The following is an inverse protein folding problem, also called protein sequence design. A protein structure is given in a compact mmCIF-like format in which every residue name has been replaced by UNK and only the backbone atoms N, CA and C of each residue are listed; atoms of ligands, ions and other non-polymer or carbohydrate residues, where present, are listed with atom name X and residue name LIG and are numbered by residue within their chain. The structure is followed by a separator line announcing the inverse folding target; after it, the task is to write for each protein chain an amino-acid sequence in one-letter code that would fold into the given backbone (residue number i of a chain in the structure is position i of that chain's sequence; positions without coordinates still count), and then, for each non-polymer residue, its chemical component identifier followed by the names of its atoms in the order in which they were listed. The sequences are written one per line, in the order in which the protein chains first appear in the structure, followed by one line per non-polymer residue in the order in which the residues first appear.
data_IF_236856052146
#
_entry.id   IF_236856052146
#
_cell.length_a   1.000
_cell.length_b   1.000
_cell.length_c   1.000
_cell.angle_alpha   90.00
_cell.angle_beta   90.00
_cell.angle_gamma   90.00
#
_symmetry.space_group_name_H-M   'P 1'
#
loop_
_entity.id
_entity.type
_entity.pdbx_description
1 polymer ?
#
# COMPACT_ATOMS: atom_id res chain seq x y z
N UNK A 1 14.82 -8.02 14.19
CA UNK A 1 16.24 -7.70 13.68
C UNK A 1 16.97 -6.93 15.15
N UNK A 2 18.19 -7.57 14.99
CA UNK A 2 19.25 -7.07 16.28
C UNK A 2 20.51 -6.20 15.60
N UNK A 3 20.94 -5.65 16.79
CA UNK A 3 22.58 -4.69 16.60
C UNK A 3 22.86 -5.68 16.83
N UNK A 4 24.07 -6.28 16.74
CA UNK A 4 25.57 -7.07 17.30
C UNK A 4 26.67 -6.60 16.95
N UNK A 5 27.41 -5.62 18.10
CA UNK A 5 28.63 -5.13 17.56
C UNK A 5 28.22 -3.71 16.69
N UNK A 6 28.92 -3.96 15.38
CA UNK A 6 28.95 -3.25 14.86
C UNK A 6 27.86 -3.71 13.40
N UNK A 7 27.35 -4.76 13.44
CA UNK A 7 26.45 -5.37 12.47
C UNK A 7 25.08 -5.16 12.37
N UNK A 8 23.92 -5.00 11.57
CA UNK A 8 22.64 -5.31 12.02
C UNK A 8 22.25 -6.35 11.07
N UNK A 9 21.31 -7.54 11.90
CA UNK A 9 20.76 -8.73 12.07
C UNK A 9 19.57 -8.16 11.31
N UNK A 10 19.10 -8.95 10.30
CA UNK A 10 17.51 -8.55 10.19
C UNK A 10 17.30 -10.28 9.60
N UNK A 11 16.39 -11.01 10.16
CA UNK A 11 15.70 -12.38 9.92
C UNK A 11 14.36 -12.32 9.86
N UNK A 12 14.34 -12.84 8.59
CA UNK A 12 13.00 -13.24 8.19
C UNK A 12 12.54 -14.89 8.75
N UNK A 13 13.39 -15.31 9.49
CA UNK A 13 12.46 -16.85 9.62
C UNK A 13 11.24 -16.41 10.26
N UNK A 14 10.41 -17.59 9.78
CA UNK A 14 9.00 -17.41 10.03
C UNK A 14 8.04 -16.57 9.07
N UNK A 15 9.09 -16.38 8.23
CA UNK A 15 7.96 -15.70 6.70
C UNK A 15 7.37 -16.57 6.27
N UNK A 16 6.12 -16.62 5.74
CA UNK A 16 5.09 -17.31 5.37
C UNK A 16 5.73 -17.29 3.92
N UNK A 17 5.17 -19.46 3.69
CA UNK A 17 5.56 -19.81 2.64
C UNK A 17 5.05 -18.84 1.06
N UNK A 18 6.49 -19.44 -0.07
CA UNK A 18 6.30 -18.36 -1.23
C UNK A 18 4.73 -18.67 -1.98
N UNK A 19 3.92 -17.77 -2.14
CA UNK A 19 2.35 -16.96 -2.34
C UNK A 19 2.52 -18.51 -3.90
N UNK A 20 1.46 -18.31 -4.37
CA UNK A 20 0.65 -18.43 -5.91
C UNK A 20 0.73 -17.05 -6.74
N UNK A 21 0.45 -16.02 -6.59
CA UNK A 21 0.54 -14.93 -7.22
C UNK A 21 1.95 -14.62 -7.27
N UNK A 22 1.97 -13.24 -8.06
CA UNK A 22 2.87 -12.72 -8.40
C UNK A 22 3.97 -11.96 -7.45
N UNK A 23 3.34 -11.60 -5.92
CA UNK A 23 3.79 -10.70 -4.84
C UNK A 23 5.19 -11.37 -4.20
N UNK A 24 5.41 -12.86 -4.63
CA UNK A 24 7.11 -12.97 -3.81
C UNK A 24 7.79 -12.46 -4.45
N UNK A 25 8.90 -11.76 -3.16
CA UNK A 25 9.97 -11.18 -3.37
C UNK A 25 10.98 -11.94 -3.82
N UNK A 26 11.81 -12.16 -5.16
CA UNK A 26 13.21 -12.99 -5.54
C UNK A 26 14.21 -12.44 -3.78
N UNK A 27 15.26 -13.09 -3.79
CA UNK A 27 16.29 -12.52 -2.64
C UNK A 27 17.28 -11.45 -2.83
N UNK A 28 17.21 -10.89 -4.15
CA UNK A 28 17.46 -9.53 -4.51
C UNK A 28 16.77 -8.50 -3.86
N UNK A 29 15.15 -8.82 -4.32
CA UNK A 29 14.73 -7.38 -4.00
C UNK A 29 14.45 -7.07 -2.58
N UNK A 30 14.05 -8.43 -1.73
CA UNK A 30 14.06 -8.58 -0.51
C UNK A 30 15.01 -7.71 0.13
N UNK A 31 16.84 -8.11 -0.19
CA UNK A 31 18.19 -7.46 -0.12
C UNK A 31 18.21 -6.08 -0.68
N UNK A 32 17.56 -5.85 -1.22
CA UNK A 32 17.09 -4.07 -1.83
C UNK A 32 16.89 -3.50 -0.76
N UNK A 33 15.48 -4.21 -0.17
CA UNK A 33 14.42 -3.48 0.25
C UNK A 33 15.31 -2.79 1.76
N UNK A 34 15.71 -4.32 2.58
CA UNK A 34 17.02 -4.06 3.53
C UNK A 34 17.33 -3.53 3.39
N UNK A 35 18.53 -3.06 2.85
CA UNK A 35 19.76 -2.16 2.39
C UNK A 35 19.35 -0.63 2.44
N UNK A 36 18.41 -0.62 1.67
CA UNK A 36 17.85 0.75 1.25
C UNK A 36 16.91 1.30 2.83
N UNK A 37 16.41 0.28 3.47
CA UNK A 37 15.72 0.98 5.02
C UNK A 37 16.96 1.47 5.85
N UNK A 38 17.92 0.26 5.84
CA UNK A 38 19.28 0.72 7.06
C UNK A 38 19.86 1.56 6.62
N UNK A 39 19.86 1.92 5.15
CA UNK A 39 20.82 3.26 4.40
C UNK A 39 19.77 4.33 4.70
N UNK A 40 18.95 4.72 4.49
CA UNK A 40 17.83 6.10 4.64
C UNK A 40 17.64 6.37 5.83
N UNK A 41 17.69 5.54 7.06
CA UNK A 41 17.91 5.38 8.64
C UNK A 41 19.44 5.95 9.02
N UNK A 42 20.37 5.23 9.08
CA UNK A 42 21.70 5.31 9.55
C UNK A 42 23.07 6.19 8.41
N UNK A 43 22.87 6.13 7.13
CA UNK A 43 23.63 6.72 6.50
C UNK A 43 23.00 7.20 5.15
N UNK A 44 22.19 7.85 5.35
CA UNK A 44 21.81 8.65 4.16
C UNK A 44 23.36 9.30 3.11
N UNK A 45 23.68 10.17 3.59
CA UNK A 45 24.62 10.71 2.59
C UNK A 45 26.07 10.08 1.87
N UNK A 46 26.13 8.54 2.83
CA UNK A 46 27.27 8.01 2.41
C UNK A 46 27.47 7.46 0.62
N UNK A 47 28.36 6.67 0.47
CA UNK A 47 28.73 6.17 -1.10
C UNK A 47 27.72 4.95 -0.95
N UNK A 48 27.06 5.08 -2.25
CA UNK A 48 26.26 3.64 -2.29
C UNK A 48 26.98 2.46 -3.44
N UNK A 49 27.64 1.84 -2.14
CA UNK A 49 28.69 0.46 -3.10
C UNK A 49 28.67 -0.51 -2.05
N UNK A 50 29.65 -1.85 -2.50
CA UNK A 50 29.16 -2.93 -1.91
C UNK A 50 29.54 -2.46 0.05
N UNK A 51 30.62 -1.66 0.30
CA UNK A 51 30.91 -1.35 1.21
C UNK A 51 29.37 -0.97 2.64
N UNK A 52 28.39 -0.82 1.84
CA UNK A 52 27.47 -0.29 3.17
C UNK A 52 26.43 -1.60 3.26
N UNK A 53 26.47 -2.33 2.52
CA UNK A 53 25.87 -3.79 2.49
C UNK A 53 26.63 -4.47 3.44
N UNK A 54 27.83 -4.65 3.67
CA UNK A 54 29.21 -5.48 4.14
C UNK A 54 28.73 -5.43 5.80
N UNK A 55 27.80 -4.52 6.74
CA UNK A 55 27.40 -4.35 7.91
C UNK A 55 26.18 -4.96 8.49
N UNK A 56 25.18 -5.70 7.24
CA UNK A 56 24.47 -6.17 7.18
C UNK A 56 23.70 -7.43 7.02
N UNK A 57 23.85 -8.39 8.04
CA UNK A 57 23.29 -9.62 7.37
C UNK A 57 21.64 -9.58 7.72
N UNK A 58 21.75 -10.64 6.55
CA UNK A 58 19.83 -11.05 5.91
C UNK A 58 20.02 -12.25 6.23
N UNK A 59 19.33 -12.90 6.78
CA UNK A 59 18.30 -14.67 6.94
C UNK A 59 17.46 -14.36 6.28
N UNK A 60 17.16 -15.42 5.33
CA UNK A 60 15.93 -15.85 4.23
C UNK A 60 15.86 -17.25 3.94
N UNK A 61 14.67 -17.63 4.48
CA UNK A 61 14.40 -18.94 4.22
C UNK A 61 13.99 -19.14 3.08
N UNK A 62 14.95 -20.85 2.27
CA UNK A 62 14.48 -20.69 0.86
C UNK A 62 13.16 -21.25 0.53
N UNK A 63 12.41 -20.81 -0.06
CA UNK A 63 10.91 -21.37 -0.51
C UNK A 63 9.50 -20.32 0.48
N UNK A 64 10.09 -19.07 1.26
CA UNK A 64 9.53 -18.42 1.59
C UNK A 64 9.17 -16.96 0.59
N UNK A 65 8.04 -16.41 0.87
CA UNK A 65 7.39 -15.00 -0.26
C UNK A 65 8.57 -14.21 0.29
N UNK A 66 9.91 -14.01 0.37
CA UNK A 66 11.01 -13.42 0.49
C UNK A 66 12.72 -14.27 0.03
N UNK A 67 12.34 -15.05 -0.36
CA UNK A 67 13.38 -16.13 -0.62
C UNK A 67 12.51 -17.15 -1.67
N UNK A 68 11.50 -16.98 -2.79
CA UNK A 68 10.75 -18.23 -3.52
C UNK A 68 11.90 -18.98 -4.20
N UNK A 69 11.20 -20.64 -4.54
CA UNK A 69 11.99 -21.20 -5.22
C UNK A 69 11.51 -20.75 -7.10
N UNK A 70 12.35 -21.34 -7.82
CA UNK A 70 11.96 -21.06 -9.49
C UNK A 70 10.77 -22.38 -9.46
N UNK A 71 9.25 -22.35 -9.97
CA UNK A 71 8.95 -21.35 -11.02
C UNK A 71 8.23 -19.92 -10.28
N UNK A 72 8.17 -19.72 -9.12
CA UNK A 72 7.46 -18.79 -8.66
C UNK A 72 7.20 -17.35 -9.18
N UNK A 73 5.93 -16.75 -9.62
CA UNK A 73 5.64 -15.63 -9.78
C UNK A 73 6.05 -14.61 -9.24
N UNK A 74 6.98 -14.16 -9.74
CA UNK A 74 7.91 -12.65 -9.16
C UNK A 74 7.18 -10.76 -9.70
N UNK A 75 6.24 -11.33 -10.58
CA UNK A 75 5.97 -10.04 -11.03
C UNK A 75 5.38 -8.31 -10.37
N UNK A 76 4.88 -8.89 -9.69
CA UNK A 76 4.68 -8.11 -8.36
C UNK A 76 5.29 -7.41 -7.01
N UNK A 77 6.42 -8.28 -7.19
CA UNK A 77 7.63 -8.13 -6.00
C UNK A 77 7.77 -6.74 -5.29
N UNK A 78 7.73 -5.86 -6.29
CA UNK A 78 7.88 -4.40 -5.74
C UNK A 78 6.51 -3.99 -4.27
N UNK A 79 5.55 -4.35 -4.32
CA UNK A 79 4.61 -4.80 -3.53
C UNK A 79 5.01 -4.81 -2.23
N UNK A 80 5.81 -6.15 -1.93
CA UNK A 80 6.28 -6.89 -0.99
C UNK A 80 7.77 -6.14 -0.37
N UNK A 81 8.35 -5.72 -1.49
CA UNK A 81 9.62 -5.00 -0.80
C UNK A 81 9.10 -3.48 -0.13
N UNK A 82 8.41 -3.01 -1.05
CA UNK A 82 7.46 -1.68 -0.27
C UNK A 82 7.12 -1.83 1.32
N UNK A 83 6.28 -2.76 1.67
CA UNK A 83 5.77 -3.39 2.95
C UNK A 83 7.13 -3.62 3.38
N UNK A 84 7.86 -4.34 3.22
CA UNK A 84 8.93 -4.89 4.01
C UNK A 84 9.86 -3.91 4.63
N UNK A 85 10.45 -2.51 3.84
CA UNK A 85 11.04 -1.12 3.93
C UNK A 85 10.20 -0.50 5.10
N UNK A 86 9.13 -0.27 4.84
CA UNK A 86 7.96 0.48 5.74
C UNK A 86 7.87 -0.36 6.65
N UNK A 87 8.00 -1.49 7.26
CA UNK A 87 7.83 -2.34 8.48
C UNK A 87 9.45 -2.02 9.07
N UNK A 88 10.27 -2.33 8.20
CA UNK A 88 11.48 -2.02 8.96
C UNK A 88 12.06 -0.95 9.52
N UNK A 89 11.39 0.10 8.85
CA UNK A 89 11.26 1.45 9.05
C UNK A 89 10.51 2.13 10.49
N UNK A 90 9.42 1.57 10.53
CA UNK A 90 8.47 0.93 12.09
C UNK A 90 9.87 0.25 12.79
N UNK A 91 10.21 -0.82 12.87
CA UNK A 91 10.78 -1.52 13.72
C UNK A 91 12.33 -0.33 14.03
N UNK A 92 12.98 0.12 12.92
CA UNK A 92 13.88 1.13 13.46
C UNK A 92 13.37 1.92 14.90
N UNK A 93 12.43 2.35 14.49
CA UNK A 93 11.92 3.68 15.39
C UNK A 93 11.72 2.98 16.96
N UNK A 94 11.76 1.52 17.14
CA UNK A 94 11.85 1.01 18.30
C UNK A 94 13.58 1.18 19.15
N UNK A 95 14.26 1.55 17.95
CA UNK A 95 15.89 1.50 18.24
C UNK A 95 15.99 2.90 18.11
N UNK A 96 15.78 3.36 17.48
CA UNK A 96 16.18 4.99 17.18
C UNK A 96 15.24 5.82 17.30
N UNK A 97 14.68 6.25 18.50
CA UNK A 97 13.08 6.73 17.96
C UNK A 97 12.77 8.18 17.49
N UNK A 98 14.34 9.20 17.48
CA UNK A 98 14.52 10.29 16.89
C UNK A 98 14.51 10.03 15.28
N UNK A 99 14.49 8.58 14.67
CA UNK A 99 14.25 8.35 13.21
C UNK A 99 12.85 7.91 13.12
N UNK A 100 11.74 7.89 13.98
CA UNK A 100 10.45 7.23 13.94
C UNK A 100 9.55 7.87 12.55
N UNK A 101 9.25 7.47 11.82
CA UNK A 101 8.34 7.86 10.74
C UNK A 101 7.30 7.06 10.73
N UNK A 102 5.59 7.73 10.52
CA UNK A 102 4.73 6.91 10.11
C UNK A 102 4.68 5.97 9.77
N UNK A 103 3.44 5.42 9.67
CA UNK A 103 3.46 4.83 7.72
C UNK A 103 3.19 5.30 6.29
N UNK A 104 3.55 4.78 5.81
CA UNK A 104 3.72 5.66 4.48
C UNK A 104 2.18 4.59 3.45
N UNK A 105 1.98 5.22 2.05
CA UNK A 105 1.27 4.45 1.67
C UNK A 105 2.27 3.72 0.43
N UNK A 106 2.43 2.45 0.83
CA UNK A 106 3.34 1.31 0.55
C UNK A 106 2.44 0.21 -0.87
N UNK A 107 1.24 0.60 -1.01
CA UNK A 107 0.31 0.50 -1.86
C UNK A 107 0.40 0.43 -3.17
N UNK A 108 1.13 0.99 -4.14
CA UNK A 108 1.44 1.39 -5.30
C UNK A 108 0.62 1.08 -6.28
N UNK A 109 -0.18 1.59 -6.17
CA UNK A 109 -1.66 1.75 -7.60
C UNK A 109 -0.96 2.00 -9.02
N UNK A 110 -1.03 0.91 -9.15
CA UNK A 110 -0.45 0.94 -10.87
C UNK A 110 -1.75 0.51 -11.89
N UNK A 111 -1.55 0.67 -13.03
CA UNK A 111 -2.53 0.04 -14.38
C UNK A 111 -1.89 0.08 -15.23
N UNK A 112 -2.16 -0.79 -16.22
CA UNK A 112 -1.17 -0.91 -17.30
C UNK A 112 -2.28 -1.32 -18.03
N UNK A 113 -2.45 -0.91 -19.30
CA UNK A 113 -3.68 -1.01 -20.50
C UNK A 113 -3.09 -1.56 -21.85
N UNK A 114 -3.44 -2.68 -22.66
CA UNK A 114 -2.89 -3.05 -23.84
C UNK A 114 -3.79 -2.23 -24.59
N UNK A 115 -3.44 -1.47 -25.58
CA UNK A 115 -4.49 -0.76 -26.60
C UNK A 115 -3.79 -0.70 -28.30
N UNK A 116 -4.72 0.47 -28.99
CA UNK A 116 -3.65 1.12 -29.92
C UNK A 116 -3.66 2.44 -30.10
N UNK A 117 -2.73 2.77 -30.47
CA UNK A 117 -2.18 3.88 -30.52
C UNK A 117 -3.57 5.12 -31.13
N UNK A 118 -3.89 6.18 -30.68
CA UNK A 118 -5.00 7.15 -30.95
C UNK A 118 -4.60 7.40 -32.14
N UNK A 119 -3.90 7.70 -32.61
CA UNK A 119 -3.70 8.41 -34.03
C UNK A 119 -2.74 7.21 -35.49
N UNK A 120 -2.17 6.28 -34.75
CA UNK A 120 -1.17 5.46 -35.69
C UNK A 120 -1.89 4.17 -36.09
N UNK A 121 -2.86 3.49 -34.96
CA UNK A 121 -3.33 2.45 -34.73
C UNK A 121 -2.61 1.17 -34.47
N UNK A 122 -1.34 1.51 -33.95
CA UNK A 122 -0.05 0.40 -33.71
C UNK A 122 -0.56 -0.32 -32.03
N UNK A 123 0.14 -1.26 -31.94
CA UNK A 123 -0.12 -1.47 -30.52
C UNK A 123 0.14 -0.85 -29.42
N UNK A 124 0.26 -0.79 -28.51
CA UNK A 124 0.72 0.25 -27.19
C UNK A 124 0.50 -0.20 -26.01
N UNK A 125 0.89 0.07 -25.24
CA UNK A 125 0.70 -0.67 -23.86
C UNK A 125 1.33 0.75 -22.58
N UNK A 126 0.41 1.50 -22.25
CA UNK A 126 0.57 2.37 -21.13
C UNK A 126 0.63 1.80 -19.88
N UNK A 127 1.16 2.15 -18.92
CA UNK A 127 1.53 2.04 -17.93
C UNK A 127 1.76 3.08 -16.65
N UNK A 128 0.88 3.08 -15.78
CA UNK A 128 0.96 4.54 -15.19
C UNK A 128 0.82 4.04 -13.06
N UNK A 129 1.98 4.50 -12.67
CA UNK A 129 2.30 3.80 -11.28
C UNK A 129 1.92 5.24 -10.55
N UNK A 130 1.36 4.98 -9.25
CA UNK A 130 0.73 6.16 -8.34
C UNK A 130 1.39 5.68 -7.01
N UNK A 131 1.85 6.95 -6.58
CA UNK A 131 2.88 6.82 -5.00
C UNK A 131 1.62 7.68 -4.81
N UNK A 132 1.50 7.92 -3.11
CA UNK A 132 1.02 8.91 -2.23
C UNK A 132 1.17 9.15 -1.36
N UNK A 133 0.65 9.44 0.12
CA UNK A 133 0.93 9.92 1.25
C UNK A 133 2.18 9.32 1.81
N UNK A 134 3.39 9.78 2.30
CA UNK A 134 4.65 9.45 2.81
C UNK A 134 3.83 9.32 4.20
N UNK A 135 4.37 8.89 5.50
CA UNK A 135 3.93 9.11 6.74
C UNK A 135 5.13 10.62 7.49
N UNK A 136 4.37 10.99 8.06
CA UNK A 136 4.90 11.94 9.41
C UNK A 136 6.24 11.63 9.98
N UNK A 137 7.04 12.40 10.15
CA UNK A 137 8.36 12.22 11.30
C UNK A 137 7.97 13.24 12.34
N UNK A 138 8.94 13.03 13.34
CA UNK A 138 9.18 13.51 14.35
C UNK A 138 9.04 15.13 14.33
N UNK A 139 9.05 14.94 12.88
CA UNK A 139 9.48 16.66 13.13
C UNK A 139 9.02 17.41 11.72
N UNK A 140 8.35 17.10 11.12
CA UNK A 140 7.74 17.46 9.75
C UNK A 140 6.65 16.44 8.88
N UNK A 141 5.72 17.40 8.80
CA UNK A 141 4.92 16.59 7.81
C UNK A 141 5.16 15.79 6.79
N UNK A 142 4.54 14.66 6.30
CA UNK A 142 4.53 13.80 5.29
C UNK A 142 4.48 14.65 4.05
N UNK A 143 4.95 13.71 3.04
CA UNK A 143 5.11 14.34 1.77
C UNK A 143 3.76 14.17 1.24
N UNK A 144 3.46 15.15 0.10
CA UNK A 144 1.39 14.81 -0.68
C UNK A 144 1.98 13.94 -1.95
N UNK A 145 1.59 12.85 -2.31
CA UNK A 145 1.40 12.36 -3.40
C UNK A 145 2.92 12.25 -3.82
N UNK A 146 3.83 11.39 -3.23
CA UNK A 146 5.06 10.74 -3.98
C UNK A 146 4.77 9.30 -3.30
N UNK A 147 5.90 8.79 -4.86
CA UNK A 147 5.86 7.50 -4.80
C UNK A 147 7.36 7.29 -3.73
N UNK A 148 7.08 6.11 -2.31
CA UNK A 148 7.72 6.32 -1.50
C UNK A 148 8.72 5.20 -1.44
N UNK A 149 9.48 5.29 -0.55
CA UNK A 149 11.14 4.55 -0.56
C UNK A 149 11.76 3.57 -1.66
N UNK A 150 11.22 2.87 -2.23
CA UNK A 150 11.66 1.93 -3.40
C UNK A 150 11.59 2.44 -4.47
N UNK A 151 10.87 3.13 -4.67
CA UNK A 151 10.71 4.06 -5.95
C UNK A 151 11.27 5.44 -6.17
N UNK A 152 10.69 5.85 -7.79
CA UNK A 152 11.01 7.38 -8.02
C UNK A 152 10.43 7.58 -9.19
N UNK A 153 8.71 7.11 -9.28
CA UNK A 153 7.98 7.05 -9.99
C UNK A 153 7.39 8.22 -10.29
N UNK A 154 7.63 8.95 -11.54
CA UNK A 154 7.11 10.24 -11.57
C UNK A 154 5.36 10.32 -12.27
N UNK A 155 4.30 11.09 -11.83
CA UNK A 155 3.31 10.33 -12.71
C UNK A 155 3.09 11.01 -14.11
N UNK A 156 2.91 10.06 -14.64
CA UNK A 156 2.75 10.26 -16.48
C UNK A 156 1.90 11.79 -16.87
N UNK A 157 2.72 12.86 -17.58
CA UNK A 157 1.69 13.83 -18.13
C UNK A 157 0.23 13.66 -18.74
N UNK A 158 -0.62 14.45 -18.26
CA UNK A 158 -1.66 13.89 -18.77
C UNK A 158 -1.77 14.07 -20.63
N UNK A 159 -0.88 14.92 -21.04
CA UNK A 159 -0.58 15.11 -22.27
C UNK A 159 0.20 14.23 -23.24
N UNK A 160 0.94 13.59 -22.19
CA UNK A 160 1.65 12.56 -23.08
C UNK A 160 0.86 11.10 -22.93
N UNK A 161 -0.38 10.99 -21.55
CA UNK A 161 -1.02 10.17 -21.66
C UNK A 161 -2.30 10.29 -23.03
N UNK A 162 -2.55 11.22 -23.90
CA UNK A 162 -3.88 11.67 -24.50
C UNK A 162 -3.10 11.33 -25.45
N UNK A 163 -2.33 11.29 -25.92
CA UNK A 163 -1.56 11.55 -27.10
C UNK A 163 -1.14 10.11 -27.02
N UNK A 164 -0.42 9.74 -26.94
CA UNK A 164 0.68 8.53 -26.87
C UNK A 164 -0.70 7.02 -26.74
N UNK A 165 -1.93 7.20 -26.21
CA UNK A 165 -2.81 6.09 -25.41
C UNK A 165 -3.80 6.47 -25.84
N UNK A 166 -5.16 5.27 -25.87
CA UNK A 166 -5.98 5.47 -26.08
C UNK A 166 -7.19 5.77 -24.56
N UNK A 167 -6.42 6.16 -23.84
CA UNK A 167 -7.53 7.17 -22.57
C UNK A 167 -7.21 8.65 -22.40
N UNK A 168 -7.86 9.38 -21.68
CA UNK A 168 -7.80 10.80 -21.43
C UNK A 168 -7.66 10.74 -19.61
N UNK A 169 -6.73 11.61 -19.22
CA UNK A 169 -6.69 11.94 -17.84
C UNK A 169 -8.26 13.03 -17.38
N UNK A 170 -9.01 12.28 -16.46
CA UNK A 170 -10.46 13.21 -16.24
C UNK A 170 -9.93 14.14 -14.81
N UNK A 171 -8.91 13.65 -14.15
CA UNK A 171 -8.66 14.04 -12.98
C UNK A 171 -6.40 13.55 -12.29
N UNK A 172 -6.51 14.62 -11.70
CA UNK A 172 -5.23 14.26 -11.30
C UNK A 172 -5.30 15.51 -10.28
N UNK A 173 -5.57 15.17 -8.34
CA UNK A 173 -5.73 15.63 -7.54
C UNK A 173 -5.35 15.34 -6.21
N UNK A 174 -4.74 15.92 -5.24
CA UNK A 174 -4.80 15.95 -4.02
C UNK A 174 -6.33 15.34 -3.49
N UNK A 175 -5.92 13.99 -2.29
CA UNK A 175 -7.45 14.13 -1.78
C UNK A 175 -7.61 14.56 -0.86
N UNK A 176 -8.78 15.45 -0.58
CA UNK A 176 -8.57 16.57 0.86
C UNK A 176 -8.74 15.45 1.91
N UNK A 177 -8.65 16.01 3.42
CA UNK A 177 -8.58 14.56 4.89
C UNK A 177 -8.32 13.20 4.60
N UNK A 178 -7.10 12.98 3.44
CA UNK A 178 -7.01 11.24 3.71
C UNK A 178 -5.41 11.36 4.34
N UNK A 179 -4.89 12.53 4.89
CA UNK A 179 -4.03 12.63 5.61
C UNK A 179 -3.99 11.99 6.83
N UNK A 180 -3.24 11.26 7.63
CA UNK A 180 -2.96 10.68 8.93
C UNK A 180 -2.94 11.74 9.86
N UNK A 181 -4.01 12.26 10.50
CA UNK A 181 -3.85 13.72 11.36
C UNK A 181 -2.84 13.23 12.30
N UNK A 182 -2.20 14.31 13.07
CA UNK A 182 -1.20 14.54 14.26
C UNK A 182 -0.61 16.07 14.61
N UNK A 183 0.21 15.97 15.68
CA UNK A 183 1.40 16.97 15.58
C UNK A 183 1.84 17.11 13.96
N UNK A 184 2.59 16.77 13.55
CA UNK A 184 2.36 16.18 11.82
C UNK A 184 1.84 15.80 11.21
N UNK A 185 1.25 16.01 10.11
CA UNK A 185 -0.07 15.31 9.22
C UNK A 185 0.65 14.60 8.52
N UNK A 186 0.27 13.18 7.99
CA UNK A 186 1.26 12.54 6.90
C UNK A 186 0.32 12.99 5.69
N UNK A 187 1.59 12.40 4.29
CA UNK A 187 1.01 13.26 3.22
C UNK A 187 -0.75 13.52 2.42
N UNK A 188 -0.93 13.45 1.65
CA UNK A 188 -2.41 13.18 1.10
C UNK A 188 -1.99 11.94 0.03
N UNK A 189 -3.01 11.39 0.33
CA UNK A 189 -3.08 10.68 -1.26
C UNK A 189 -3.54 11.49 -2.29
N UNK A 190 -3.32 10.80 -3.76
CA UNK A 190 -3.92 10.94 -5.01
C UNK A 190 -4.99 10.36 -5.55
N UNK A 191 -6.03 11.29 -5.96
CA UNK A 191 -6.96 10.94 -7.05
C UNK A 191 -6.62 11.06 -8.66
N UNK A 192 -6.21 9.86 -9.24
CA UNK A 192 -6.68 9.80 -10.84
C UNK A 192 -7.74 8.97 -11.61
N UNK A 193 -8.17 9.85 -12.01
CA UNK A 193 -8.90 9.10 -12.89
C UNK A 193 -9.04 9.22 -14.91
N UNK A 194 -9.32 8.14 -14.96
CA UNK A 194 -8.92 7.55 -16.79
C UNK A 194 -10.25 6.96 -17.36
N UNK A 195 -10.66 7.98 -18.25
CA UNK A 195 -11.42 7.74 -18.52
C UNK A 195 -11.00 6.70 -20.25
N UNK A 196 -11.15 5.10 -20.64
CA UNK A 196 -10.85 4.77 -22.29
C UNK A 196 -11.83 5.22 -23.19
N UNK A 197 -11.16 5.64 -24.49
CA UNK A 197 -11.55 5.88 -25.24
C UNK A 197 -11.02 5.09 -26.22
N UNK A 198 -10.82 4.16 -26.00
CA UNK A 198 -11.28 2.75 -26.70
C UNK A 198 -11.15 1.54 -26.10
N UNK A 199 -11.19 -0.05 -26.63
CA UNK A 199 -11.32 -0.98 -25.88
C UNK A 199 -9.62 -1.29 -25.56
N UNK A 200 -9.34 -1.75 -24.40
CA UNK A 200 -8.18 -2.11 -23.76
C UNK A 200 -8.60 -3.20 -23.22
N UNK A 201 -7.15 -4.14 -23.08
CA UNK A 201 -6.74 -4.91 -21.81
C UNK A 201 -6.11 -4.57 -20.35
N UNK A 202 -7.09 -4.18 -19.49
CA UNK A 202 -6.29 -3.43 -18.20
C UNK A 202 -6.00 -4.14 -17.34
N UNK A 203 -5.14 -4.27 -16.36
CA UNK A 203 -4.72 -4.99 -15.52
C UNK A 203 -4.20 -3.69 -14.71
N UNK A 204 -5.37 -4.19 -13.24
CA UNK A 204 -4.93 -2.71 -12.24
C UNK A 204 -4.69 -3.28 -11.30
N UNK A 205 -3.87 -2.65 -10.20
CA UNK A 205 -3.72 -3.17 -8.87
C UNK A 205 -3.60 -2.30 -7.99
N UNK A 206 -3.37 -2.77 -6.90
CA UNK A 206 -2.92 -1.99 -5.59
C UNK A 206 -3.00 -2.60 -4.09
N UNK A 207 -2.55 -2.59 -3.41
CA UNK A 207 -2.47 -3.04 -1.91
C UNK A 207 -3.00 -1.45 -1.05
N UNK A 208 -3.33 -2.07 0.21
CA UNK A 208 -3.68 -1.14 1.76
C UNK A 208 -5.33 -0.39 1.20
N UNK A 209 -5.82 -1.28 0.28
CA UNK A 209 -7.12 -0.98 0.10
C UNK A 209 -8.30 -1.73 1.40
N UNK A 210 -7.83 -2.15 2.31
CA UNK A 210 -7.95 -2.45 3.75
C UNK A 210 -7.70 -1.99 4.53
N UNK A 211 -8.70 -1.26 5.25
CA UNK A 211 -8.54 -0.47 6.45
C UNK A 211 -7.47 -1.06 7.71
N UNK A 212 -7.59 -2.31 7.71
CA UNK A 212 -6.76 -2.71 8.53
C UNK A 212 -5.15 -2.53 8.28
N UNK A 213 -4.94 -2.54 7.00
CA UNK A 213 -3.03 -2.79 6.46
C UNK A 213 -2.91 -0.67 6.01
N UNK A 214 -4.48 0.27 6.17
CA UNK A 214 -4.00 1.94 6.19
C UNK A 214 -2.82 1.88 7.00
N UNK A 215 -2.41 2.99 6.18
CA UNK A 215 -0.86 3.58 6.84
C UNK A 215 -0.73 4.27 8.46
N UNK A 216 -0.38 3.91 8.64
CA UNK A 216 -0.59 3.56 10.26
C UNK A 216 -0.07 4.94 11.12
N UNK A 217 -0.79 5.53 12.04
CA UNK A 217 -0.14 7.14 12.90
C UNK A 217 0.90 6.14 14.47
N UNK A 218 1.72 7.31 14.39
CA UNK A 218 2.85 6.88 15.51
C UNK A 218 2.68 8.10 16.64
N UNK A 219 3.04 7.65 18.01
CA UNK A 219 2.97 8.46 18.81
C UNK A 219 2.09 9.62 19.54
N UNK A 220 0.69 8.80 19.22
CA UNK A 220 -0.79 9.67 19.15
C UNK A 220 -1.19 9.92 17.98
N UNK A 221 -0.35 9.89 17.09
CA UNK A 221 -0.99 10.35 15.35
C UNK A 221 -1.79 9.02 14.98
N UNK A 222 -2.89 9.25 14.17
CA UNK A 222 -3.93 8.93 13.37
C UNK A 222 -3.17 8.24 12.32
N UNK A 223 -4.04 7.04 11.52
CA UNK A 223 -4.12 6.73 10.35
C UNK A 223 -4.15 7.20 9.37
N UNK A 224 -3.81 7.44 8.21
CA UNK A 224 -3.84 8.03 6.67
C UNK A 224 -5.46 6.87 6.14
N UNK A 225 -5.97 7.56 5.14
CA UNK A 225 -7.03 6.56 4.37
C UNK A 225 -6.37 5.67 3.93
N UNK A 226 -7.11 4.44 3.25
CA UNK A 226 -6.62 3.16 3.04
C UNK A 226 -7.08 3.66 1.29
N UNK A 227 -6.21 3.21 0.83
CA UNK A 227 -6.63 2.72 -0.64
C UNK A 227 -7.66 2.47 -1.80
N UNK A 228 -8.41 2.72 -2.30
CA UNK A 228 -9.37 2.44 -3.23
C UNK A 228 -9.64 2.52 -5.16
N UNK A 229 -9.62 1.87 -5.47
CA UNK A 229 -9.74 1.35 -7.00
C UNK A 229 -11.44 0.77 -7.20
N UNK A 230 -11.61 1.78 -8.21
CA UNK A 230 -13.09 1.34 -8.40
C UNK A 230 -13.09 1.59 -10.22
N UNK A 231 -13.81 0.67 -10.92
CA UNK A 231 -14.34 0.59 -12.40
C UNK A 231 -15.24 0.82 -12.58
N UNK A 232 -15.95 2.36 -13.48
CA UNK A 232 -16.76 2.88 -13.53
C UNK A 232 -17.22 2.03 -14.99
N UNK A 233 -18.36 1.76 -15.40
CA UNK A 233 -18.65 0.85 -16.54
C UNK A 233 -19.26 1.93 -17.33
N UNK A 234 -19.55 1.89 -18.67
CA UNK A 234 -20.20 2.97 -19.73
C UNK A 234 -21.92 2.91 -19.29
N UNK A 235 -22.45 1.38 -18.72
CA UNK A 235 -23.59 1.20 -18.10
C UNK A 235 -24.14 1.70 -17.03
N UNK A 236 -23.12 2.48 -16.31
CA UNK A 236 -23.65 3.17 -14.61
C UNK A 236 -22.88 1.86 -13.95
N UNK A 237 -22.81 0.59 -14.15
CA UNK A 237 -22.24 -0.09 -13.14
C UNK A 237 -20.93 0.40 -12.55
N UNK A 238 -20.60 0.04 -10.95
CA UNK A 238 -19.12 0.13 -10.69
C UNK A 238 -18.94 -1.02 -10.02
N UNK A 239 -17.74 -1.66 -9.97
CA UNK A 239 -16.65 -2.63 -9.51
C UNK A 239 -15.73 -1.95 -8.39
N UNK A 240 -15.91 -2.30 -7.32
CA UNK A 240 -14.49 -2.00 -6.43
C UNK A 240 -14.01 -3.09 -6.79
N UNK A 241 -12.49 -2.92 -7.57
CA UNK A 241 -11.23 -3.92 -7.38
C UNK A 241 -10.11 -3.75 -6.84
N UNK A 242 -9.28 -4.75 -6.80
CA UNK A 242 -8.02 -4.66 -5.95
C UNK A 242 -6.43 -4.61 -7.01
N UNK A 243 -6.65 -6.13 -7.40
CA UNK A 243 -5.91 -6.37 -8.71
C UNK A 243 -6.78 -7.72 -8.97
N UNK A 244 -6.70 -6.28 -10.57
CA UNK A 244 -7.49 -7.50 -11.65
C UNK A 244 -7.28 -7.38 -13.44
N UNK A 245 -7.61 -8.36 -13.60
CA UNK A 245 -7.48 -8.28 -15.18
C UNK A 245 -8.41 -7.80 -15.93
N UNK A 246 -9.18 -7.10 -16.89
CA UNK A 246 -10.54 -6.69 -17.25
C UNK A 246 -10.42 -6.48 -18.55
N UNK A 247 -11.40 -6.81 -19.62
CA UNK A 247 -11.46 -6.00 -20.55
C UNK A 247 -12.27 -4.82 -20.22
N UNK A 248 -11.85 -3.72 -20.64
CA UNK A 248 -12.60 -2.11 -20.57
C UNK A 248 -13.25 -1.61 -21.98
N UNK A 249 -13.79 -1.05 -22.46
CA UNK A 249 -14.76 -0.39 -23.59
C UNK A 249 -14.45 1.03 -23.46
N UNK A 250 -14.57 1.91 -24.79
CA UNK A 250 -14.72 2.84 -24.66
C UNK A 250 -15.89 3.76 -23.62
N UNK A 251 -15.49 4.56 -22.96
CA UNK A 251 -16.28 5.26 -22.24
C UNK A 251 -16.16 4.54 -20.52
N UNK A 252 -15.55 3.60 -20.67
CA UNK A 252 -15.79 2.99 -18.97
C UNK A 252 -14.53 3.69 -18.08
N UNK A 253 -13.93 3.55 -16.68
CA UNK A 253 -13.75 5.02 -16.20
C UNK A 253 -12.55 4.25 -15.28
N UNK A 254 -11.51 3.89 -14.96
CA UNK A 254 -10.69 3.77 -13.47
C UNK A 254 -10.34 4.63 -13.00
N UNK A 255 -10.79 4.83 -11.76
CA UNK A 255 -10.70 5.68 -10.59
C UNK A 255 -10.05 4.94 -9.48
N UNK A 256 -8.56 5.99 -9.58
CA UNK A 256 -7.45 5.48 -8.31
C UNK A 256 -7.62 6.42 -7.24
N UNK A 257 -8.14 5.68 -6.03
CA UNK A 257 -7.33 6.96 -5.02
C UNK A 257 -6.45 5.89 -4.23
N UNK A 258 -5.17 6.39 -4.16
CA UNK A 258 -4.12 6.02 -3.12
C UNK A 258 -4.13 6.00 -1.80
N UNK A 259 -4.11 5.38 -0.73
CA UNK A 259 -3.57 5.86 0.39
C UNK A 259 -2.79 7.05 0.77
N UNK A 260 -3.34 7.64 1.74
CA UNK A 260 -2.64 8.52 2.54
C UNK A 260 -1.70 8.06 3.69
N UNK A 261 -0.23 8.85 4.25
CA UNK A 261 0.62 8.59 5.41
C UNK A 261 -0.31 8.87 7.06
N UNK A 262 0.29 7.95 7.21
CA UNK A 262 0.04 8.13 9.07
C UNK A 262 0.09 9.62 9.04
N UNK A 263 -0.22 9.99 10.08
CA UNK A 263 0.63 11.36 11.33
C UNK A 263 1.13 10.70 12.17
N UNK A 264 1.98 11.51 12.71
CA UNK A 264 2.93 11.68 14.03
C UNK A 264 2.75 12.57 15.41
N UNK A 265 2.34 12.63 16.44
CA UNK A 265 2.25 12.88 17.60
C UNK A 265 0.56 13.07 17.95
N UNK A 266 0.63 13.96 19.13
CA UNK A 266 -0.87 14.08 19.59
C UNK A 266 -1.48 15.24 18.22
N UNK A 267 -2.59 15.00 17.65
CA UNK A 267 -3.30 16.17 16.65
C UNK A 267 -3.48 17.59 17.26
N UNK A 268 -3.75 17.35 18.84
CA UNK A 268 -4.05 18.41 19.58
C UNK A 268 -2.75 19.55 19.65
N UNK A 269 -1.49 19.00 19.42
CA UNK A 269 -0.07 19.73 19.12
C UNK A 269 0.22 20.52 18.11
N UNK A 270 -0.74 20.02 16.82
CA UNK A 270 -0.82 20.64 15.59
C UNK A 270 -0.62 22.03 16.37
N UNK A 271 0.05 22.62 15.24
CA UNK A 271 0.12 24.48 15.03
C UNK A 271 -0.80 25.43 14.27
N UNK A 272 -1.84 26.13 15.42
CA UNK A 272 -2.35 25.99 14.29
C UNK A 272 -2.42 27.06 13.06
N UNK A 273 -1.10 27.65 12.94
CA UNK A 273 -0.93 28.54 11.42
C UNK A 273 -0.70 27.09 10.13
N UNK A 274 -0.65 25.71 10.73
CA UNK A 274 0.07 24.78 9.73
C UNK A 274 -1.40 23.80 9.71
N UNK A 275 -2.92 24.16 10.44
CA UNK A 275 -4.33 23.98 10.15
C UNK A 275 -4.91 25.28 9.11
N UNK A 276 -4.46 26.74 9.53
CA UNK A 276 -5.03 27.37 8.80
C UNK A 276 -4.35 27.46 7.31
N UNK A 277 -2.90 27.34 7.04
CA UNK A 277 -2.21 26.73 5.84
C UNK A 277 -2.91 25.67 5.15
N UNK A 278 -3.27 24.61 5.56
CA UNK A 278 -3.81 23.56 5.38
C UNK A 278 -4.89 23.83 4.67
N UNK A 279 -5.72 24.25 5.30
CA UNK A 279 -7.59 24.79 5.21
C UNK A 279 -7.28 25.66 3.72
N UNK A 280 -6.84 26.58 3.66
CA UNK A 280 -6.46 27.60 2.84
C UNK A 280 -5.95 26.94 1.17
N UNK A 281 -5.02 26.04 1.59
CA UNK A 281 -4.43 25.07 0.14
C UNK A 281 -5.58 24.13 -0.27
N UNK A 282 -6.43 24.15 0.86
CA UNK A 282 -7.76 22.63 0.40
C UNK A 282 -7.38 21.47 0.59
N UNK A 283 -6.22 21.32 1.31
CA UNK A 283 -5.37 19.90 1.80
C UNK A 283 -6.26 19.72 2.96
N UNK A 284 -7.34 20.41 3.89
CA UNK A 284 -8.12 19.89 4.84
C UNK A 284 -9.43 20.56 4.52
N UNK A 285 -9.98 19.87 5.36
CA UNK A 285 -11.52 20.74 5.24
C UNK A 285 -12.04 21.25 6.71
N UNK A 286 -12.96 22.17 6.94
CA UNK A 286 -13.38 22.71 7.97
C UNK A 286 -13.60 22.31 8.80
N UNK A 287 -14.35 20.67 8.75
CA UNK A 287 -14.98 19.69 9.47
C UNK A 287 -13.92 18.91 10.05
N UNK A 288 -12.39 18.47 9.74
CA UNK A 288 -11.45 17.90 9.31
C UNK A 288 -10.29 19.10 11.12
N UNK A 289 -10.47 20.10 10.43
CA UNK A 289 -9.76 21.11 11.17
C UNK A 289 -10.45 21.05 12.89
N UNK A 290 -11.98 21.24 12.87
CA UNK A 290 -12.16 20.94 14.02
C UNK A 290 -12.17 20.06 15.16
N UNK A 291 -11.85 18.97 14.03
CA UNK A 291 -11.35 17.60 15.16
C UNK A 291 -9.98 17.95 15.80
N UNK A 292 -8.97 18.94 14.97
CA UNK A 292 -8.19 19.02 15.82
C UNK A 292 -8.06 19.83 17.54
N UNK A 293 -9.29 20.37 17.42
CA UNK A 293 -9.67 21.18 18.49
C UNK A 293 -10.21 20.61 19.64
N UNK A 294 -10.88 19.47 19.42
CA UNK A 294 -11.79 18.48 20.07
C UNK A 294 -10.89 18.59 21.57
N UNK A 295 -11.79 18.13 22.66
CA UNK A 295 -11.46 17.76 23.32
C UNK A 295 -10.34 16.47 23.79
N UNK A 296 -9.20 16.39 23.94
CA UNK A 296 -8.60 15.02 24.10
C UNK A 296 -9.39 14.40 24.97
N UNK A 297 -9.42 12.87 24.75
CA UNK A 297 -9.44 11.59 25.43
C UNK A 297 -9.06 11.34 26.28
N UNK A 298 -9.26 11.94 27.52
CA UNK A 298 -9.15 11.97 29.17
C UNK A 298 -10.30 11.15 29.23
N UNK A 299 -9.91 9.85 30.31
CA UNK A 299 -11.02 8.47 30.79
C UNK A 299 -12.04 9.05 31.36
N UNK A 300 -12.78 8.04 30.75
CA UNK A 300 -13.96 7.95 31.49
C UNK A 300 -14.89 8.67 31.90
N UNK A 301 -16.22 9.31 31.32
CA UNK A 301 -17.40 8.92 32.24
C UNK A 301 -18.39 9.05 31.11
N UNK A 302 -19.43 8.39 30.76
CA UNK A 302 -20.80 8.34 30.26
C UNK A 302 -21.83 9.50 30.76
N UNK A 303 -21.97 10.18 29.62
CA UNK A 303 -23.18 10.77 29.88
C UNK A 303 -24.60 11.15 28.60
N UNK A 304 -25.34 10.84 28.52
CA UNK A 304 -26.75 10.26 27.62
C UNK A 304 -27.45 11.67 28.29
N UNK A 305 -27.40 12.66 27.18
CA UNK A 305 -28.85 13.28 26.90
C UNK A 305 -28.84 14.07 25.63
N UNK A 306 -29.72 13.60 25.14
CA UNK A 306 -31.07 14.26 23.75
C UNK A 306 -30.77 15.89 23.52
N UNK A 307 -30.38 16.38 22.40
CA UNK A 307 -31.31 16.89 21.30
C UNK A 307 -30.66 16.67 20.37
N UNK A 308 -31.19 16.42 18.65
CA UNK A 308 -32.66 16.87 17.29
C UNK A 308 -31.57 18.03 17.12
N UNK A 309 -31.24 17.77 15.77
CA UNK A 309 -32.06 17.04 14.43
C UNK A 309 -31.39 17.81 13.33
N UNK A 310 -30.79 17.05 12.54
CA UNK A 310 -30.64 17.42 10.78
C UNK A 310 -29.60 16.45 10.12
N UNK A 311 -29.64 15.59 10.10
CA UNK A 311 -28.96 14.79 8.83
C UNK A 311 -29.82 15.00 7.77
N UNK A 312 -29.16 14.51 6.36
CA UNK A 312 -29.08 13.76 5.70
C UNK A 312 -28.57 12.24 5.40
N UNK A 313 -29.68 11.39 5.41
CA UNK A 313 -28.55 9.84 5.08
C UNK A 313 -27.94 9.45 4.16
N UNK A 314 -26.97 8.72 4.12
CA UNK A 314 -27.06 7.26 3.76
C UNK A 314 -27.25 5.86 4.35
N UNK A 315 -28.39 5.03 4.06
CA UNK A 315 -28.68 4.02 4.92
C UNK A 315 -28.23 2.76 4.63
N UNK A 316 -27.88 2.13 5.59
CA UNK A 316 -26.57 0.85 5.88
C UNK A 316 -27.54 -0.27 5.33
N UNK A 317 -26.88 -1.37 4.27
CA UNK A 317 -27.59 -2.52 3.87
C UNK A 317 -27.39 -3.76 4.78
N UNK A 318 -28.94 -4.02 5.22
CA UNK A 318 -28.85 -5.72 5.97
C UNK A 318 -28.23 -6.73 5.91
N UNK A 319 -27.25 -7.24 7.19
CA UNK A 319 -27.32 -8.41 7.90
C UNK A 319 -26.66 -9.89 7.52
N UNK A 320 -25.36 -9.56 8.50
CA UNK A 320 -24.61 -10.77 8.58
C UNK A 320 -25.09 -11.72 9.98
N UNK A 321 -25.66 -12.72 10.47
CA UNK A 321 -25.64 -13.09 11.24
C UNK A 321 -24.14 -14.18 11.89
N UNK A 322 -23.61 -14.20 13.65
CA UNK A 322 -22.48 -14.43 13.56
C UNK A 322 -21.74 -15.74 13.44
N UNK A 323 -20.71 -16.48 12.86
CA UNK A 323 -20.65 -17.60 12.73
C UNK A 323 -19.97 -18.07 13.88
N UNK A 324 -20.69 -19.41 14.61
CA UNK A 324 -20.35 -19.77 15.84
C UNK A 324 -19.40 -20.84 15.89
N UNK A 325 -18.45 -21.40 16.70
CA UNK A 325 -17.62 -22.08 17.06
C UNK A 325 -18.07 -23.45 16.04
N UNK A 326 -17.50 -23.91 15.65
CA UNK A 326 -16.73 -25.05 14.37
C UNK A 326 -15.40 -25.38 13.80
N UNK A 327 -14.34 -25.35 14.38
CA UNK A 327 -13.23 -26.08 13.52
C UNK A 327 -12.08 -26.62 14.06
N UNK A 328 -12.66 -26.93 15.41
CA UNK A 328 -11.33 -28.00 16.01
C UNK A 328 -11.76 -29.50 15.69
N UNK A 329 -12.11 -29.81 14.68
CA UNK A 329 -12.21 -31.18 14.53
C UNK A 329 -12.10 -31.75 12.60
N UNK A 330 -10.55 -30.34 12.39
CA UNK A 330 -10.20 -31.53 11.16
C UNK A 330 -8.60 -32.22 11.06
N UNK A 331 -8.22 -32.77 11.96
CA UNK A 331 -7.30 -33.27 12.07
C UNK A 331 -7.01 -34.59 12.95
N UNK A 332 -7.95 -35.46 12.53
CA UNK A 332 -7.84 -36.92 13.06
C UNK A 332 -8.22 -37.84 12.42
N UNK A 333 -8.48 -38.20 10.50
CA UNK A 333 -9.22 -38.55 9.75
C UNK A 333 -8.24 -39.02 8.71
N UNK A 334 -6.67 -38.98 8.66
CA UNK A 334 -5.93 -39.71 7.30
C UNK A 334 -4.67 -40.41 7.70
N UNK A 335 -5.33 -41.28 9.02
CA UNK A 335 -4.33 -42.12 9.37
C UNK A 335 -4.88 -43.09 9.72
N UNK A 336 -5.39 -43.55 9.27
CA UNK A 336 -5.26 -45.02 8.89
C UNK A 336 -6.52 -45.72 7.67
N UNK A 337 -5.72 -46.41 6.73
CA UNK A 337 -6.09 -47.43 5.89
C UNK A 337 -5.03 -47.40 4.99
N UNK A 338 -3.95 -48.46 4.98
CA UNK A 338 -4.27 -49.88 4.19
C UNK A 338 -3.29 -49.35 2.95
N UNK A 339 -2.24 -50.22 2.65
CA UNK A 339 -1.40 -51.16 2.93
C UNK A 339 -1.84 -52.21 1.61
N UNK A 340 -0.52 -52.25 0.57
CA UNK A 340 -0.48 -52.91 0.08
C UNK A 340 -0.14 -52.77 -1.74
N UNK A 341 0.98 -52.97 -2.21
CA UNK A 341 1.47 -53.42 -3.31
C UNK A 341 1.72 -53.39 -4.47
N UNK A 342 1.99 -53.60 -5.62
CA UNK A 342 3.35 -53.36 -6.09
C UNK A 342 3.45 -53.40 -7.69
N UNK A 343 4.53 -52.73 -8.05
CA UNK A 343 5.19 -53.08 -9.45
C UNK A 343 3.84 -52.37 -10.79
N UNK A 344 4.57 -51.16 -11.56
CA UNK A 344 5.47 -51.58 -12.59
C UNK A 344 5.43 -49.89 -13.26
N UNK A 345 6.61 -49.92 -13.76
CA UNK A 345 6.65 -49.06 -14.96
C UNK A 345 8.06 -48.45 -15.13
N UNK A 346 8.20 -48.71 -16.56
CA UNK A 346 10.28 -48.25 -17.14
C UNK A 346 10.75 -47.11 -17.11
N UNK A 347 11.73 -46.81 -16.86
CA UNK A 347 12.57 -45.71 -17.30
C UNK A 347 12.87 -45.62 -18.40
N UNK A 348 12.82 -44.31 -19.15
CA UNK A 348 14.48 -44.18 -20.25
C UNK A 348 13.78 -42.41 -19.91
N UNK A 349 15.04 -41.72 -19.89
CA UNK A 349 16.73 -41.58 -20.51
C UNK A 349 16.67 -40.80 -21.58
N UNK A 350 17.02 -39.44 -20.92
CA UNK A 350 17.51 -38.43 -21.73
C UNK A 350 19.07 -38.47 -22.04
N UNK A 351 19.79 -38.42 -22.94
CA UNK A 351 20.53 -37.35 -23.01
C UNK A 351 20.48 -36.10 -23.59
#
# INVERSE_FOLDING_TARGET
MAVVGDEVAVDFSGTDPQMRGGMNAPRAATMSAVLFAVKAIFDPDGAQNGGCARPIRITLPEGSLVNPRYPAAVSLRHLTAQRITDTLVAAFADLYPETAVAGSFVGFSSMAAEGRHPRTGMPTVIQDDLGGGLGASADTDGLDAVDTYLGNVGILPAEICETQYPVRILRTELVADSAGRGRWRGGLAIHRAYEFTDTCDLVAYSEQTDPRYAPWGTHGGHAGTPARLVLHRRDGSEERITKTRVTVERGDRLLVWTGGGGGHGDPGERDPKAIERDLREGKMSAAAAAAHHGPGGGSGERDQHERSSHEPDPQPLVGSEPLTEEEEAGTDRRRRAGGRSEADQPGVGDP
#
